data_IF_107282694648
#
_entry.id   IF_107282694648
#
_cell.length_a   1.000
_cell.length_b   1.000
_cell.length_c   1.000
_cell.angle_alpha   90.00
_cell.angle_beta   90.00
_cell.angle_gamma   90.00
#
_symmetry.space_group_name_H-M   'P 1'
#
loop_
_entity.id
_entity.type
_entity.pdbx_description
1 polymer ?
#
# COMPACT_ATOMS: atom_id res chain seq x y z
N UNK A 1 26.39 7.38 11.73
CA UNK A 1 27.60 7.69 12.01
C UNK A 1 26.96 9.44 12.25
N UNK A 2 27.46 10.23 13.27
CA UNK A 2 27.59 11.56 13.10
C UNK A 2 28.28 11.93 12.68
N UNK A 3 29.25 12.66 11.80
CA UNK A 3 30.76 13.30 11.21
C UNK A 3 30.14 14.85 12.20
N UNK A 4 30.77 16.20 12.23
CA UNK A 4 30.95 17.41 12.63
C UNK A 4 31.97 17.90 12.02
N UNK A 5 31.86 18.66 11.19
CA UNK A 5 33.03 19.02 10.38
C UNK A 5 32.77 21.27 10.55
N UNK A 6 33.78 21.41 10.40
CA UNK A 6 33.89 23.06 9.67
C UNK A 6 33.92 23.25 8.38
N UNK A 7 32.85 23.81 7.70
CA UNK A 7 32.78 24.66 6.76
C UNK A 7 33.48 25.69 6.14
N UNK A 8 34.08 26.38 5.14
CA UNK A 8 35.23 26.83 5.00
C UNK A 8 34.64 28.45 5.58
N UNK A 9 33.18 28.75 6.05
CA UNK A 9 33.40 29.97 6.49
C UNK A 9 33.63 29.79 8.05
N UNK A 10 33.65 28.87 9.00
CA UNK A 10 34.11 28.10 10.24
C UNK A 10 33.02 28.04 10.74
N UNK A 11 31.44 27.62 10.40
CA UNK A 11 30.40 27.24 11.01
C UNK A 11 30.74 25.68 11.18
N UNK A 12 29.77 25.45 12.16
CA UNK A 12 29.66 23.51 12.12
C UNK A 12 28.80 22.92 10.78
N UNK A 13 29.13 22.18 10.72
CA UNK A 13 28.24 21.65 9.17
C UNK A 13 28.29 19.91 9.97
N UNK A 14 26.92 19.28 10.19
CA UNK A 14 26.82 18.13 10.50
C UNK A 14 26.52 17.47 8.94
N UNK A 15 27.12 16.36 9.08
CA UNK A 15 27.11 15.03 8.20
C UNK A 15 26.55 13.76 8.64
N UNK A 16 25.31 13.22 8.52
CA UNK A 16 24.73 11.78 9.16
C UNK A 16 24.91 10.72 8.11
N UNK A 17 25.52 9.92 8.78
CA UNK A 17 25.81 9.00 7.77
C UNK A 17 24.49 7.90 8.29
N UNK A 18 23.67 7.24 7.74
CA UNK A 18 22.64 6.40 8.40
C UNK A 18 22.60 4.58 7.60
N UNK A 19 22.89 4.15 8.58
CA UNK A 19 22.94 2.43 7.52
C UNK A 19 21.42 1.96 7.16
N UNK A 20 20.32 2.56 7.62
CA UNK A 20 19.06 1.89 7.07
C UNK A 20 18.54 3.37 6.24
N UNK A 21 18.92 4.37 5.61
CA UNK A 21 18.50 5.48 4.93
C UNK A 21 17.56 6.14 6.01
N UNK A 22 17.24 7.52 5.65
CA UNK A 22 16.53 8.44 6.39
C UNK A 22 15.63 8.29 7.15
N UNK A 23 15.18 7.58 8.40
CA UNK A 23 14.18 7.17 9.05
C UNK A 23 14.19 8.51 9.67
N UNK A 24 12.45 9.35 9.48
CA UNK A 24 11.57 10.03 9.92
C UNK A 24 12.22 10.88 11.51
N UNK A 25 12.51 10.33 12.20
CA UNK A 25 12.27 10.46 13.93
C UNK A 25 13.82 10.61 13.61
N UNK A 26 15.05 10.10 13.46
CA UNK A 26 16.35 10.07 13.62
C UNK A 26 17.04 11.48 13.00
N UNK A 27 16.60 11.77 12.06
CA UNK A 27 17.30 13.15 11.61
C UNK A 27 16.73 14.56 11.87
N UNK A 28 15.14 14.32 12.09
CA UNK A 28 14.60 15.62 12.43
C UNK A 28 15.32 16.06 14.40
N UNK A 29 14.77 14.58 14.89
CA UNK A 29 15.74 14.63 16.52
C UNK A 29 17.21 15.56 15.78
N UNK A 30 17.90 14.65 15.44
CA UNK A 30 19.20 15.43 15.24
C UNK A 30 19.44 17.02 14.69
N UNK A 31 18.48 17.48 13.48
CA UNK A 31 18.77 18.49 12.99
C UNK A 31 18.07 19.61 14.29
N UNK A 32 17.17 19.37 15.28
CA UNK A 32 16.70 20.03 16.27
C UNK A 32 18.20 20.37 17.36
N UNK A 33 18.54 19.42 17.37
CA UNK A 33 19.78 18.93 18.40
C UNK A 33 21.39 19.55 17.98
N UNK A 34 21.34 19.81 16.09
CA UNK A 34 22.42 20.26 15.51
C UNK A 34 22.01 21.77 15.69
N UNK A 35 20.81 22.30 15.60
CA UNK A 35 20.72 23.89 15.57
C UNK A 35 21.16 24.31 16.56
N UNK A 36 20.52 23.79 17.60
CA UNK A 36 21.03 23.89 19.41
C UNK A 36 22.50 24.07 19.68
N UNK A 37 22.92 23.31 18.84
CA UNK A 37 24.82 23.35 19.01
C UNK A 37 25.53 24.12 18.04
N UNK A 38 25.22 24.75 16.89
CA UNK A 38 25.32 25.48 16.14
C UNK A 38 25.35 26.73 16.47
N UNK A 39 24.10 27.01 17.22
CA UNK A 39 23.76 28.66 17.59
C UNK A 39 24.70 28.79 19.06
N UNK A 40 25.05 27.49 19.68
CA UNK A 40 25.67 27.64 21.21
C UNK A 40 27.44 27.86 21.02
N UNK A 41 28.00 27.43 19.65
CA UNK A 41 29.04 27.48 19.06
C UNK A 41 29.22 28.83 18.48
N UNK A 42 28.32 29.57 17.84
CA UNK A 42 28.19 30.58 17.42
C UNK A 42 27.92 31.50 18.78
N UNK A 43 27.79 31.66 19.56
CA UNK A 43 27.50 32.21 20.60
C UNK A 43 29.18 32.62 21.59
N UNK A 44 29.36 31.00 21.49
CA UNK A 44 30.98 30.89 22.38
C UNK A 44 32.11 31.34 21.78
N UNK A 45 32.45 31.79 20.31
CA UNK A 45 33.28 32.38 19.47
C UNK A 45 33.24 33.99 19.97
N UNK A 46 31.92 34.65 20.99
CA UNK A 46 32.28 35.60 21.35
C UNK A 46 32.36 36.76 20.48
N UNK A 47 31.81 38.03 20.92
CA UNK A 47 31.34 38.84 20.27
C UNK A 47 30.48 39.54 19.13
N UNK A 48 29.40 38.43 18.77
CA UNK A 48 28.70 38.74 17.60
C UNK A 48 27.87 40.40 17.69
N UNK A 49 28.64 41.30 16.69
CA UNK A 49 27.96 42.37 16.10
C UNK A 49 26.23 42.36 16.20
N UNK A 50 25.94 43.38 16.34
CA UNK A 50 24.24 43.46 16.60
C UNK A 50 23.57 43.23 15.27
N UNK A 51 24.44 43.66 14.08
CA UNK A 51 24.05 43.49 12.68
C UNK A 51 24.51 41.56 12.29
N UNK A 52 24.48 41.16 13.23
CA UNK A 52 25.04 39.52 12.62
C UNK A 52 23.85 38.56 13.81
N UNK A 53 23.00 39.17 14.14
CA UNK A 53 22.13 38.72 15.21
C UNK A 53 21.22 37.63 14.08
N UNK A 54 21.12 38.23 12.95
CA UNK A 54 20.29 37.09 11.65
C UNK A 54 20.73 36.28 11.54
N UNK A 55 22.46 35.83 11.51
CA UNK A 55 22.52 34.68 11.79
C UNK A 55 22.65 33.96 12.62
N UNK A 56 22.63 34.20 13.86
CA UNK A 56 22.01 32.98 14.52
C UNK A 56 21.36 32.08 14.80
N UNK A 57 20.19 33.01 13.99
CA UNK A 57 18.47 31.85 13.46
C UNK A 57 18.62 30.95 12.08
N UNK A 58 20.15 30.99 11.37
CA UNK A 58 20.11 30.36 10.31
C UNK A 58 20.24 28.61 10.63
N UNK A 59 19.64 28.09 10.34
CA UNK A 59 19.99 26.20 10.50
C UNK A 59 21.41 25.95 10.19
N UNK A 60 21.92 25.14 10.60
CA UNK A 60 23.09 24.65 9.71
C UNK A 60 23.32 23.52 8.76
N UNK A 61 23.34 23.56 8.27
CA UNK A 61 23.77 22.20 6.96
C UNK A 61 23.98 21.28 7.39
N UNK A 62 22.38 20.34 6.92
CA UNK A 62 22.57 18.74 7.60
C UNK A 62 21.91 17.96 6.53
N UNK A 63 23.65 17.50 5.94
CA UNK A 63 23.53 16.02 5.01
C UNK A 63 23.26 14.86 5.08
N UNK A 64 22.05 14.55 5.38
CA UNK A 64 22.35 12.76 5.57
C UNK A 64 22.56 12.22 4.06
N UNK A 65 23.46 11.57 4.60
CA UNK A 65 24.07 10.76 3.15
C UNK A 65 23.88 9.27 3.79
N UNK A 66 23.08 8.56 2.79
CA UNK A 66 23.06 7.47 3.02
C UNK A 66 24.28 6.59 2.70
N UNK A 67 23.83 5.06 3.04
CA UNK A 67 25.74 3.95 2.69
C UNK A 67 25.85 3.67 1.64
N UNK A 68 25.20 4.19 0.45
CA UNK A 68 25.94 3.85 -0.55
C UNK A 68 26.13 5.61 -1.63
N UNK A 69 27.20 5.32 -1.46
CA UNK A 69 28.02 6.63 -2.41
C UNK A 69 26.92 6.70 -3.47
N UNK A 70 26.50 7.72 -4.25
CA UNK A 70 25.78 8.07 -5.25
C UNK A 70 26.84 7.77 -6.07
N UNK A 71 25.78 7.50 -6.93
CA UNK A 71 26.70 6.67 -8.27
C UNK A 71 27.14 8.53 -9.03
N UNK A 72 28.62 8.42 -9.56
CA UNK A 72 28.80 9.77 -9.89
C UNK A 72 28.08 10.39 -11.10
N UNK A 73 27.57 11.24 -10.49
CA UNK A 73 26.25 11.65 -11.92
C UNK A 73 24.96 11.61 -11.07
N UNK A 74 24.72 10.95 -10.38
CA UNK A 74 23.14 11.01 -9.50
C UNK A 74 23.05 12.28 -9.09
N UNK A 75 21.75 13.22 -8.89
CA UNK A 75 21.72 14.28 -8.28
C UNK A 75 21.24 14.29 -6.66
N UNK A 76 21.60 14.92 -6.34
CA UNK A 76 21.44 15.14 -4.59
C UNK A 76 19.64 14.22 -4.24
N UNK A 77 19.67 13.38 -3.76
CA UNK A 77 18.27 12.94 -3.30
C UNK A 77 17.42 13.91 -2.49
N UNK A 78 16.64 14.38 -3.31
CA UNK A 78 15.84 15.49 -2.51
C UNK A 78 15.02 14.80 -1.07
N UNK A 79 15.41 15.02 0.16
CA UNK A 79 14.62 14.82 1.25
C UNK A 79 13.11 15.04 1.49
N UNK A 80 12.67 16.02 1.23
CA UNK A 80 11.31 16.44 0.74
C UNK A 80 10.42 15.29 -0.18
N UNK A 81 11.09 14.72 -1.42
CA UNK A 81 10.85 14.19 -1.93
C UNK A 81 10.80 12.46 -1.73
N UNK A 82 11.74 12.56 -1.42
CA UNK A 82 11.67 10.87 -0.59
C UNK A 82 10.58 11.10 0.80
N UNK A 83 10.44 11.90 1.66
CA UNK A 83 9.24 11.95 2.49
C UNK A 83 8.05 11.86 1.70
N UNK A 84 7.62 12.61 0.80
CA UNK A 84 6.34 12.49 0.09
C UNK A 84 5.56 10.96 -0.51
N UNK A 85 7.26 10.74 -1.34
CA UNK A 85 6.98 9.56 -1.59
C UNK A 85 6.54 8.34 -1.06
N UNK A 86 7.28 8.37 0.20
CA UNK A 86 6.58 7.36 1.57
C UNK A 86 5.57 7.66 1.98
N UNK A 87 5.08 9.11 2.61
CA UNK A 87 3.50 9.38 2.72
C UNK A 87 2.38 9.21 1.61
N UNK A 88 3.16 9.18 0.27
CA UNK A 88 1.94 8.77 -0.92
C UNK A 88 2.10 7.00 -0.68
N UNK A 89 3.19 6.29 -0.70
CA UNK A 89 3.03 5.30 -0.84
C UNK A 89 2.27 4.67 0.45
N UNK A 90 2.30 4.92 1.69
CA UNK A 90 1.83 4.59 2.92
C UNK A 90 0.18 5.01 2.55
N UNK A 91 -0.50 6.36 2.15
CA UNK A 91 -1.60 6.33 1.58
C UNK A 91 -2.09 5.36 0.82
N UNK A 92 -1.58 4.99 -0.41
CA UNK A 92 -1.91 4.47 -1.52
C UNK A 92 -2.17 2.69 -0.93
N UNK A 93 -1.38 2.35 0.03
CA UNK A 93 -1.40 1.36 0.69
C UNK A 93 -2.37 1.18 1.98
N UNK A 94 -2.91 1.82 2.33
CA UNK A 94 -3.84 1.88 3.19
C UNK A 94 -4.99 2.07 2.29
N UNK A 95 -5.06 2.82 1.20
CA UNK A 95 -6.25 2.80 0.56
C UNK A 95 -7.05 1.53 -0.29
N UNK A 96 -5.52 0.85 -0.35
CA UNK A 96 -5.83 -0.65 -1.32
C UNK A 96 -6.32 -1.25 0.18
N UNK A 97 -5.45 -1.65 0.99
CA UNK A 97 -6.07 -2.40 2.35
C UNK A 97 -7.97 -2.44 2.59
N UNK A 98 -7.97 -0.47 2.50
CA UNK A 98 -9.55 -0.84 2.95
C UNK A 98 -10.57 -1.25 2.13
N UNK A 99 -9.92 -0.98 0.31
CA UNK A 99 -10.87 -1.44 -0.53
C UNK A 99 -10.61 -2.83 -0.59
N UNK A 100 -9.85 -3.89 -0.27
CA UNK A 100 -10.06 -4.87 -0.58
C UNK A 100 -10.69 -5.53 0.76
N UNK A 101 -10.57 -5.24 1.89
CA UNK A 101 -11.16 -5.23 2.95
C UNK A 101 -13.00 -5.42 2.74
N UNK A 102 -13.05 -4.10 2.67
CA UNK A 102 -14.55 -3.67 2.50
C UNK A 102 -15.59 -4.11 1.61
N UNK A 103 -14.81 -4.07 0.21
CA UNK A 103 -15.74 -4.98 -0.61
C UNK A 103 -15.54 -6.46 -0.78
N UNK A 104 -14.39 -6.87 -0.09
CA UNK A 104 -14.64 -8.42 -0.13
C UNK A 104 -15.74 -8.63 0.95
N UNK A 105 -15.57 -7.79 1.76
CA UNK A 105 -16.90 -8.45 3.07
C UNK A 105 -18.20 -8.07 2.14
N UNK A 106 -18.36 -6.99 1.78
CA UNK A 106 -19.43 -7.05 1.09
C UNK A 106 -20.24 -7.95 -0.12
N UNK A 107 -18.68 -8.46 -0.76
CA UNK A 107 -18.87 -9.58 -1.43
C UNK A 107 -19.39 -10.95 -0.76
N UNK A 108 -19.20 -11.49 0.77
CA UNK A 108 -19.04 -12.10 1.39
C UNK A 108 -20.34 -12.29 2.03
N UNK A 109 -20.80 -11.22 2.51
CA UNK A 109 -22.30 -10.86 2.92
C UNK A 109 -23.21 -10.89 1.85
N UNK A 110 -23.22 -10.67 0.60
CA UNK A 110 -24.24 -11.05 -0.36
C UNK A 110 -23.94 -12.04 -0.93
N UNK A 111 -23.27 -13.26 -0.96
CA UNK A 111 -23.25 -14.61 -0.58
C UNK A 111 -23.93 -15.02 0.07
N UNK A 112 -23.65 -15.05 1.34
CA UNK A 112 -24.40 -15.01 2.65
C UNK A 112 -26.11 -14.79 2.66
N UNK A 113 -26.56 -13.94 2.25
CA UNK A 113 -27.58 -13.60 2.06
C UNK A 113 -28.65 -14.21 0.92
N UNK A 114 -27.83 -14.34 -0.16
CA UNK A 114 -28.55 -15.40 -0.74
C UNK A 114 -28.71 -16.91 -0.42
N UNK A 115 -27.61 -17.25 0.20
CA UNK A 115 -28.12 -18.71 0.41
C UNK A 115 -28.93 -18.51 1.69
N UNK A 116 -29.11 -18.01 2.00
CA UNK A 116 -30.23 -17.90 3.43
C UNK A 116 -31.61 -17.77 2.60
N UNK A 117 -31.49 -17.00 1.40
CA UNK A 117 -33.31 -16.96 1.22
C UNK A 117 -33.40 -17.89 0.25
N UNK A 118 -34.42 -18.75 -0.05
CA UNK A 118 -35.25 -19.79 -1.16
C UNK A 118 -34.73 -19.66 -2.49
N UNK A 119 -34.19 -18.04 -2.86
CA UNK A 119 -33.89 -17.63 -4.04
C UNK A 119 -32.95 -18.55 -4.81
N UNK A 120 -32.11 -19.13 -3.86
CA UNK A 120 -31.01 -19.54 -4.38
C UNK A 120 -31.08 -21.12 -4.86
N UNK A 121 -32.52 -21.45 -4.50
CA UNK A 121 -33.11 -23.03 -5.26
C UNK A 121 -33.35 -22.69 -6.49
N UNK A 122 -33.71 -21.34 -6.71
CA UNK A 122 -34.43 -20.94 -8.28
C UNK A 122 -33.57 -20.80 -9.39
N UNK A 123 -32.26 -19.71 -9.00
CA UNK A 123 -30.88 -19.14 -9.23
C UNK A 123 -30.20 -20.45 -9.79
N UNK A 124 -30.01 -21.90 -8.94
CA UNK A 124 -29.33 -22.55 -9.17
C UNK A 124 -29.74 -23.49 -10.13
N UNK A 125 -30.86 -23.20 -10.68
CA UNK A 125 -31.69 -24.14 -12.06
C UNK A 125 -31.41 -23.27 -13.04
N UNK A 126 -31.19 -22.06 -13.09
CA UNK A 126 -30.80 -21.16 -14.44
C UNK A 126 -29.41 -20.89 -14.38
N UNK A 127 -28.16 -20.71 -13.76
CA UNK A 127 -26.62 -20.60 -13.96
C UNK A 127 -25.94 -21.75 -13.39
N UNK A 128 -24.92 -21.81 -13.78
CA UNK A 128 -23.71 -22.72 -12.80
C UNK A 128 -23.32 -22.00 -11.34
N UNK A 129 -22.76 -22.61 -10.61
CA UNK A 129 -22.33 -22.23 -9.24
C UNK A 129 -20.89 -21.19 -9.75
N UNK A 130 -20.48 -21.81 -10.61
CA UNK A 130 -18.92 -20.37 -11.18
C UNK A 130 -19.04 -19.59 -11.95
N UNK A 131 -20.79 -19.75 -12.52
CA UNK A 131 -21.57 -17.93 -13.38
C UNK A 131 -21.48 -16.89 -12.60
N UNK A 132 -22.38 -17.67 -11.28
CA UNK A 132 -23.35 -17.05 -10.24
C UNK A 132 -22.56 -16.38 -9.14
N UNK A 133 -20.72 -17.21 -8.68
CA UNK A 133 -19.63 -16.77 -8.09
C UNK A 133 -19.07 -15.68 -9.28
N UNK A 134 -18.76 -15.58 -10.61
CA UNK A 134 -17.97 -14.42 -11.26
C UNK A 134 -18.91 -13.35 -11.14
N UNK A 135 -20.35 -13.90 -12.06
CA UNK A 135 -20.82 -12.57 -11.55
C UNK A 135 -20.81 -11.87 -10.39
N UNK A 136 -21.03 -12.49 -9.28
CA UNK A 136 -21.43 -11.40 -8.34
C UNK A 136 -19.65 -10.69 -7.64
N UNK A 137 -18.94 -11.58 -8.29
CA UNK A 137 -16.92 -10.83 -7.93
C UNK A 137 -16.81 -9.71 -8.64
N UNK A 138 -17.33 -9.55 -10.18
CA UNK A 138 -17.48 -9.01 -11.43
C UNK A 138 -18.14 -7.81 -10.65
N UNK A 139 -19.58 -8.25 -10.01
CA UNK A 139 -20.59 -7.46 -10.14
C UNK A 139 -20.21 -5.62 -9.27
N UNK A 140 -20.05 -6.49 -7.84
CA UNK A 140 -19.20 -6.07 -7.00
C UNK A 140 -17.95 -5.25 -6.98
N UNK A 141 -17.12 -6.14 -7.84
CA UNK A 141 -15.34 -5.44 -8.36
C UNK A 141 -16.35 -4.17 -9.40
N UNK A 142 -17.07 -4.56 -10.37
CA UNK A 142 -17.79 -2.93 -11.13
C UNK A 142 -17.82 -1.79 -10.61
N UNK A 143 -18.37 -1.96 -9.26
CA UNK A 143 -19.09 -1.08 -8.35
C UNK A 143 -17.83 -0.37 -7.68
N UNK A 144 -17.05 -1.04 -7.00
CA UNK A 144 -15.91 -1.38 -6.29
C UNK A 144 -14.85 0.00 -7.53
N UNK A 145 -14.40 -0.50 -8.76
CA UNK A 145 -13.78 0.01 -9.37
C UNK A 145 -14.54 1.50 -9.82
N UNK A 146 -16.01 1.54 -9.93
CA UNK A 146 -16.26 2.53 -10.30
C UNK A 146 -16.14 3.84 -8.98
N UNK A 147 -16.24 3.38 -7.62
CA UNK A 147 -16.21 3.83 -7.05
C UNK A 147 -14.82 4.79 -6.66
N UNK A 148 -14.13 3.84 -6.93
CA UNK A 148 -12.59 4.20 -6.69
C UNK A 148 -12.19 5.10 -7.92
N UNK A 149 -12.90 4.75 -9.22
CA UNK A 149 -12.35 5.45 -10.67
C UNK A 149 -12.84 7.06 -10.06
N UNK A 150 -14.23 7.39 -9.46
CA UNK A 150 -14.61 8.22 -9.23
C UNK A 150 -13.67 9.69 -8.04
N UNK A 151 -13.15 8.94 -7.27
CA UNK A 151 -12.08 9.29 -6.71
C UNK A 151 -10.61 9.64 -6.86
N UNK A 152 -9.94 8.73 -7.50
CA UNK A 152 -8.55 8.38 -8.42
C UNK A 152 -8.81 9.47 -9.59
N UNK A 153 -9.99 9.39 -10.33
CA UNK A 153 -9.49 10.21 -11.52
C UNK A 153 -9.32 11.51 -11.41
N UNK A 154 -10.21 12.41 -10.61
CA UNK A 154 -10.10 13.76 -10.34
C UNK A 154 -8.94 13.79 -9.21
N UNK A 155 -8.63 12.73 -8.41
CA UNK A 155 -6.91 13.15 -8.30
C UNK A 155 -6.11 13.65 -9.27
N UNK A 156 -5.80 12.04 -9.75
CA UNK A 156 -4.86 12.11 -11.22
C UNK A 156 -5.18 13.22 -12.00
N UNK A 157 -6.22 14.05 -11.81
CA UNK A 157 -6.28 14.90 -13.17
C UNK A 157 -5.97 16.37 -11.89
N UNK A 158 -5.84 16.26 -11.15
CA UNK A 158 -5.19 17.61 -10.20
C UNK A 158 -4.08 17.66 -9.62
N UNK A 159 -3.44 16.28 -10.19
CA UNK A 159 -1.83 16.10 -10.28
C UNK A 159 -1.66 16.63 -11.51
N UNK A 160 -2.10 16.53 -12.26
CA UNK A 160 -1.21 16.52 -14.12
C UNK A 160 -1.32 18.21 -14.17
N UNK A 161 -2.62 18.84 -13.02
CA UNK A 161 -2.94 20.07 -13.53
C UNK A 161 -2.17 21.41 -11.74
N UNK A 162 -1.74 20.91 -11.07
CA UNK A 162 -1.19 21.22 -9.97
C UNK A 162 -0.51 22.51 -10.11
N UNK A 163 0.19 22.80 -11.03
CA UNK A 163 1.06 23.95 -11.72
C UNK A 163 0.16 25.09 -11.57
N UNK A 164 -1.14 24.81 -12.78
CA UNK A 164 -2.24 25.33 -12.77
C UNK A 164 -2.96 25.90 -11.90
N UNK A 165 -3.29 24.91 -10.99
CA UNK A 165 -3.91 25.15 -9.96
C UNK A 165 -3.65 25.95 -8.91
N UNK A 166 -1.91 25.36 -8.67
CA UNK A 166 -1.18 26.35 -7.46
C UNK A 166 -1.31 27.90 -8.26
N UNK A 167 -0.77 28.03 -9.33
CA UNK A 167 -0.93 29.65 -10.01
C UNK A 167 -2.21 30.14 -10.37
N UNK A 168 -3.23 29.74 -10.10
CA UNK A 168 -4.59 30.39 -10.30
C UNK A 168 -5.40 30.55 -8.56
N UNK A 169 -4.55 29.41 -7.80
CA UNK A 169 -5.33 29.79 -6.40
C UNK A 169 -4.59 30.54 -5.39
N UNK A 170 -3.07 30.34 -5.78
CA UNK A 170 -2.04 31.07 -4.71
C UNK A 170 -1.43 31.87 -5.20
N UNK A 171 -1.49 32.39 -6.55
CA UNK A 171 -0.55 32.96 -6.97
C UNK A 171 0.83 32.77 -6.86
N UNK A 172 1.18 31.53 -6.88
CA UNK A 172 2.79 30.58 -6.29
C UNK A 172 3.36 30.17 -7.73
N UNK A 173 4.43 30.54 -8.01
CA UNK A 173 5.19 29.88 -8.94
C UNK A 173 5.18 28.17 -8.84
N UNK A 174 5.38 27.78 -9.88
CA UNK A 174 5.50 26.06 -9.40
C UNK A 174 6.86 25.32 -8.84
N UNK A 175 7.96 25.81 -8.44
CA UNK A 175 8.38 25.42 -7.42
C UNK A 175 7.55 25.63 -5.97
N UNK A 176 6.64 25.87 -5.43
CA UNK A 176 6.25 25.96 -4.31
C UNK A 176 5.02 25.33 -3.70
N UNK A 177 4.74 24.38 -4.45
CA UNK A 177 3.48 23.58 -4.57
C UNK A 177 4.28 22.29 -3.53
N UNK A 178 3.50 22.37 -2.47
CA UNK A 178 3.03 21.30 -1.51
C UNK A 178 4.20 20.09 -1.59
N UNK A 179 4.45 19.37 -0.97
CA UNK A 179 5.85 18.33 -1.30
C UNK A 179 4.73 16.91 -0.90
N UNK A 180 3.70 17.00 -0.57
CA UNK A 180 2.69 16.05 -0.92
C UNK A 180 2.08 15.15 -2.59
N UNK A 181 2.13 16.32 -3.18
CA UNK A 181 1.94 15.76 -4.59
C UNK A 181 3.24 14.96 -5.45
N UNK A 182 4.60 15.49 -4.78
CA UNK A 182 6.10 14.75 -5.62
C UNK A 182 5.63 13.80 -5.63
N UNK A 183 5.17 12.73 -4.61
CA UNK A 183 5.14 11.60 -4.95
C UNK A 183 4.42 10.70 -5.61
N UNK A 184 3.10 11.31 -5.96
CA UNK A 184 2.39 10.74 -7.06
C UNK A 184 3.01 10.78 -8.70
N UNK A 185 3.62 9.58 -9.22
CA UNK A 185 3.89 9.58 -10.64
C UNK A 185 2.16 8.84 -11.45
N UNK A 186 2.20 8.90 -12.42
CA UNK A 186 1.74 8.12 -13.86
C UNK A 186 1.84 6.80 -13.40
N UNK A 187 3.15 6.30 -13.27
CA UNK A 187 3.55 4.97 -12.92
C UNK A 187 2.83 4.27 -11.84
N UNK A 188 2.96 4.96 -10.54
CA UNK A 188 2.85 4.41 -9.81
C UNK A 188 1.11 4.60 -9.63
N UNK A 189 0.07 5.30 -10.30
CA UNK A 189 -1.07 5.57 -10.35
C UNK A 189 -1.56 4.26 -11.02
N UNK A 190 -0.80 3.96 -12.57
CA UNK A 190 -1.09 1.98 -12.95
C UNK A 190 -0.36 1.45 -11.77
N UNK A 191 0.31 1.48 -11.52
CA UNK A 191 1.05 0.26 -10.67
C UNK A 191 -0.23 0.06 -9.32
N UNK A 192 -0.85 1.37 -8.62
CA UNK A 192 -2.01 1.17 -8.15
C UNK A 192 -3.16 0.50 -8.59
N UNK A 193 -3.65 1.26 -9.49
CA UNK A 193 -4.82 0.08 -10.44
C UNK A 193 -4.68 -1.16 -10.71
N UNK A 194 -3.59 -1.50 -10.97
CA UNK A 194 -3.10 -3.06 -11.40
C UNK A 194 -3.46 -3.65 -10.64
N UNK A 195 -2.85 -3.82 -9.11
CA UNK A 195 -2.74 -4.29 -8.31
C UNK A 195 -3.90 -4.15 -6.65
N UNK A 196 -4.88 -2.87 -7.33
CA UNK A 196 -5.99 -2.61 -6.65
C UNK A 196 -6.89 -3.69 -7.39
N UNK A 197 -6.78 -3.72 -8.97
CA UNK A 197 -8.31 -4.86 -9.63
C UNK A 197 -7.71 -6.14 -9.29
N UNK A 198 -6.45 -6.43 -9.07
CA UNK A 198 -5.57 -8.16 -9.49
C UNK A 198 -6.26 -8.09 -7.53
N UNK A 199 -5.51 -7.54 -6.70
CA UNK A 199 -5.91 -7.83 -5.52
C UNK A 199 -7.49 -8.52 -5.21
N UNK A 200 -7.90 -6.89 -5.41
CA UNK A 200 -9.76 -7.22 -5.35
C UNK A 200 -10.29 -8.62 -5.58
N UNK A 201 -10.08 -8.75 -7.11
CA UNK A 201 -10.35 -10.11 -7.48
C UNK A 201 -9.93 -11.08 -6.79
N UNK A 202 -8.87 -11.41 -6.19
CA UNK A 202 -8.51 -12.33 -5.01
C UNK A 202 -8.95 -12.52 -4.72
N UNK A 203 -9.17 -11.45 -3.62
CA UNK A 203 -9.63 -11.50 -2.30
C UNK A 203 -11.10 -12.00 -2.14
N UNK A 204 -11.77 -10.91 -3.31
CA UNK A 204 -13.27 -11.34 -3.64
C UNK A 204 -13.84 -12.93 -3.93
N UNK A 205 -12.47 -13.45 -4.72
CA UNK A 205 -12.72 -15.01 -4.83
C UNK A 205 -12.96 -15.59 -3.33
N UNK A 206 -11.99 -15.34 -2.87
CA UNK A 206 -11.60 -15.98 -0.95
C UNK A 206 -12.82 -15.45 -0.57
N UNK A 207 -13.30 -13.96 -0.33
CA UNK A 207 -14.55 -13.93 0.75
C UNK A 207 -15.64 -14.01 0.33
N UNK A 208 -16.01 -14.68 -1.09
CA UNK A 208 -17.18 -15.31 -1.46
C UNK A 208 -17.51 -16.74 -1.47
N UNK A 209 -15.86 -17.45 -1.10
CA UNK A 209 -16.06 -18.87 -0.92
C UNK A 209 -16.41 -18.95 0.65
N UNK A 210 -15.95 -18.13 1.70
CA UNK A 210 -15.93 -17.84 2.63
C UNK A 210 -17.45 -18.09 2.94
N UNK A 211 -17.51 -16.71 2.33
CA UNK A 211 -19.41 -16.59 2.59
C UNK A 211 -20.56 -17.73 2.23
N UNK A 212 -20.12 -18.58 1.41
CA UNK A 212 -20.74 -19.68 0.92
C UNK A 212 -20.86 -20.66 1.76
N UNK A 213 -20.14 -20.45 3.27
CA UNK A 213 -20.22 -21.73 3.57
C UNK A 213 -20.83 -21.12 5.13
N UNK A 214 -21.29 -19.88 5.48
CA UNK A 214 -21.93 -19.38 6.31
C UNK A 214 -23.48 -19.94 6.25
N UNK A 215 -23.84 -20.31 7.25
CA UNK A 215 -25.58 -20.62 7.59
C UNK A 215 -26.36 -19.58 8.24
N UNK A 216 -25.79 -18.45 9.14
CA UNK A 216 -26.43 -17.16 9.34
C UNK A 216 -25.41 -16.18 9.43
N UNK A 217 -26.09 -15.01 9.45
CA UNK A 217 -25.29 -13.64 9.14
C UNK A 217 -24.37 -13.48 10.11
N UNK A 218 -24.80 -13.53 11.48
CA UNK A 218 -24.36 -13.23 12.45
C UNK A 218 -22.57 -14.26 12.77
N UNK A 219 -22.14 -15.69 11.85
CA UNK A 219 -21.23 -15.80 11.69
C UNK A 219 -20.05 -15.93 10.69
N UNK A 220 -20.41 -14.47 9.50
CA UNK A 220 -19.67 -14.35 8.79
C UNK A 220 -18.45 -13.90 8.98
N UNK A 221 -18.61 -12.73 9.90
CA UNK A 221 -17.38 -12.22 10.45
C UNK A 221 -15.95 -13.64 11.38
N UNK A 222 -16.43 -14.51 11.77
CA UNK A 222 -15.58 -15.79 12.18
C UNK A 222 -14.99 -16.32 11.32
N UNK A 223 -16.15 -16.39 9.81
CA UNK A 223 -15.74 -17.18 8.89
C UNK A 223 -14.52 -16.45 7.45
N UNK A 224 -14.97 -15.13 7.09
CA UNK A 224 -13.49 -14.06 6.67
C UNK A 224 -12.49 -14.10 7.73
N UNK A 225 -12.73 -13.69 9.10
CA UNK A 225 -11.52 -13.25 10.14
C UNK A 225 -10.27 -14.00 9.24
N UNK A 226 -9.79 -15.39 9.00
CA UNK A 226 -8.96 -16.12 8.21
C UNK A 226 -7.95 -15.04 7.13
N UNK A 227 -8.89 -14.60 6.09
CA UNK A 227 -8.71 -13.86 4.99
C UNK A 227 -8.29 -12.45 5.46
N UNK A 228 -8.67 -11.78 6.34
CA UNK A 228 -8.58 -10.66 7.03
C UNK A 228 -7.43 -10.23 7.43
N UNK A 229 -7.00 -11.59 8.53
CA UNK A 229 -5.50 -11.71 9.33
C UNK A 229 -4.67 -11.41 8.27
N UNK A 230 -4.63 -12.43 7.10
CA UNK A 230 -3.22 -12.82 6.25
C UNK A 230 -3.30 -11.02 5.42
N UNK A 231 -4.07 -10.43 4.80
CA UNK A 231 -4.70 -9.49 4.14
C UNK A 231 -4.24 -8.29 5.14
N UNK A 232 -4.64 -8.46 6.38
CA UNK A 232 -3.80 -7.59 7.64
C UNK A 232 -2.46 -7.77 7.43
N UNK A 233 -2.03 -8.97 7.58
CA UNK A 233 -0.37 -9.35 7.88
C UNK A 233 0.18 -8.59 6.73
N UNK A 234 -0.23 -8.88 5.48
CA UNK A 234 0.73 -7.88 4.13
C UNK A 234 0.71 -6.64 4.26
N UNK A 235 -0.83 -6.19 4.50
CA UNK A 235 -1.08 -4.94 4.91
C UNK A 235 0.36 -4.15 5.76
N UNK A 236 0.27 -4.59 7.24
CA UNK A 236 1.34 -3.95 8.51
C UNK A 236 2.44 -4.25 7.92
N UNK A 237 2.98 -5.10 6.95
CA UNK A 237 4.71 -5.27 6.46
C UNK A 237 4.69 -4.25 5.30
N UNK A 238 3.89 -4.02 4.73
CA UNK A 238 3.74 -3.28 3.54
C UNK A 238 3.52 -1.63 4.10
N UNK A 239 3.30 -1.26 5.19
CA UNK A 239 2.71 0.25 6.10
C UNK A 239 4.63 0.13 6.54
N UNK A 240 4.89 -0.63 7.31
CA UNK A 240 6.42 -0.66 7.96
C UNK A 240 7.47 -0.36 6.75
N UNK A 241 7.84 -0.98 5.75
CA UNK A 241 7.99 -0.89 4.78
C UNK A 241 7.95 0.44 3.93
N UNK A 242 7.10 0.53 3.59
CA UNK A 242 6.62 2.06 3.34
C UNK A 242 7.02 3.38 4.20
N UNK A 243 6.91 3.00 5.24
CA UNK A 243 7.57 4.19 6.79
C UNK A 243 9.15 4.03 6.47
N UNK A 244 9.71 3.34 5.82
CA UNK A 244 11.37 2.63 5.93
C UNK A 244 11.70 1.87 7.63
N UNK A 245 10.52 1.68 8.56
CA UNK A 245 10.76 0.56 9.30
C UNK A 245 11.36 -0.51 9.26
N UNK A 246 10.99 -0.91 8.14
CA UNK A 246 11.92 -2.42 7.30
C UNK A 246 11.82 -1.99 6.25
N UNK A 247 13.78 -2.66 5.91
CA UNK A 247 13.99 -1.75 4.39
C UNK A 247 13.32 -3.02 3.56
N UNK A 248 12.88 -1.98 2.50
CA UNK A 248 11.94 -2.57 1.45
C UNK A 248 13.04 -3.45 0.19
N UNK A 249 14.44 -3.57 0.54
CA UNK A 249 15.30 -4.39 -0.21
C UNK A 249 16.02 -5.74 0.59
N UNK A 250 15.28 -6.08 1.89
CA UNK A 250 15.37 -6.86 2.35
C UNK A 250 15.00 -8.45 1.66
N UNK A 251 15.58 -9.00 1.60
CA UNK A 251 15.78 -10.70 0.68
C UNK A 251 14.50 -11.34 1.33
N UNK A 252 13.90 -10.98 2.65
CA UNK A 252 12.64 -11.59 3.18
C UNK A 252 11.26 -10.90 2.28
N UNK A 253 11.61 -9.46 2.38
CA UNK A 253 10.16 -8.85 1.72
C UNK A 253 9.95 -8.51 0.29
N UNK A 254 11.50 -8.62 -0.57
CA UNK A 254 11.12 -9.33 -1.76
C UNK A 254 10.83 -10.14 -1.90
N UNK A 255 11.14 -11.39 -1.61
CA UNK A 255 10.55 -12.96 -1.92
C UNK A 255 8.99 -12.80 -1.29
N UNK A 256 8.46 -12.26 0.18
CA UNK A 256 6.97 -11.88 0.07
C UNK A 256 6.47 -10.74 -0.62
N UNK A 257 6.85 -10.06 -1.30
CA UNK A 257 6.17 -9.27 -2.50
C UNK A 257 5.80 -10.02 -3.46
N UNK A 258 6.28 -11.09 -3.63
CA UNK A 258 5.86 -11.63 -4.58
C UNK A 258 4.91 -13.33 -4.47
N UNK A 259 4.50 -13.03 -3.13
CA UNK A 259 3.74 -13.93 -3.02
C UNK A 259 1.99 -13.55 -3.03
N UNK A 260 0.97 -14.13 -3.64
CA UNK A 260 -0.19 -12.90 -4.29
C UNK A 260 -0.90 -12.67 -3.06
N UNK A 261 -1.15 -13.61 -2.27
CA UNK A 261 -2.21 -12.73 -1.09
C UNK A 261 -1.61 -11.16 -0.08
N UNK A 262 -0.03 -11.22 -0.07
CA UNK A 262 0.42 -10.18 0.27
C UNK A 262 0.56 -9.44 -1.01
N UNK A 263 1.14 -9.40 -2.06
CA UNK A 263 1.67 -8.89 -3.34
C UNK A 263 0.93 -7.61 -3.49
N UNK A 264 -0.30 -7.31 -3.31
CA UNK A 264 -0.95 -6.25 -3.45
C UNK A 264 -0.46 -4.80 -3.01
N UNK A 265 -0.43 -5.29 -1.58
CA UNK A 265 0.45 -3.90 -0.98
C UNK A 265 1.37 -4.09 -0.45
N UNK A 266 2.61 -4.96 -0.36
CA UNK A 266 3.91 -5.45 -0.66
C UNK A 266 4.98 -4.47 -2.12
N UNK A 267 4.12 -5.25 -3.10
CA UNK A 267 4.88 -4.60 -3.72
C UNK A 267 4.45 -3.15 -4.53
N UNK A 268 3.00 -3.09 -4.44
CA UNK A 268 2.71 -1.55 -4.19
C UNK A 268 3.91 -0.54 -3.22
N UNK A 269 4.37 -0.53 -2.32
CA UNK A 269 4.95 -0.38 -0.90
C UNK A 269 6.36 -0.39 -1.84
N UNK A 270 6.90 -1.27 -2.28
CA UNK A 270 8.53 -1.38 -2.82
C UNK A 270 8.52 -0.69 -4.22
N UNK A 271 6.96 -0.71 -5.12
CA UNK A 271 7.31 0.08 -6.26
C UNK A 271 7.07 1.95 -5.90
N UNK A 272 6.27 2.22 -5.19
CA UNK A 272 6.63 3.86 -4.43
C UNK A 272 7.98 3.90 -3.88
N UNK A 273 8.07 3.08 -3.23
CA UNK A 273 9.91 3.81 -2.62
C UNK A 273 10.48 3.85 -3.76
N UNK A 274 10.74 3.08 -5.13
CA UNK A 274 11.60 3.14 -6.19
C UNK A 274 12.30 1.96 -5.96
N UNK A 275 12.04 0.82 -5.13
CA UNK A 275 12.63 -0.33 -4.83
C UNK A 275 12.12 -1.94 -5.91
N UNK A 276 11.47 -1.66 -6.20
CA UNK A 276 10.65 -2.45 -7.03
C UNK A 276 10.45 -1.76 -8.75
N UNK A 277 10.65 -2.58 -9.88
CA UNK A 277 10.62 -1.65 -11.24
C UNK A 277 9.35 -2.35 -11.55
N UNK A 278 9.36 -2.00 -13.10
CA UNK A 278 7.43 -2.27 -13.98
C UNK A 278 8.01 -3.91 -14.25
N UNK A 279 9.19 -4.24 -13.84
CA UNK A 279 9.03 -6.03 -14.20
C UNK A 279 9.03 -6.18 -13.24
N UNK A 280 9.41 -6.18 -11.88
CA UNK A 280 8.71 -6.75 -10.65
C UNK A 280 6.96 -6.75 -10.59
N UNK A 281 6.71 -5.62 -10.92
CA UNK A 281 5.04 -5.40 -11.22
C UNK A 281 4.70 -6.46 -11.96
N UNK A 282 4.87 -6.46 -13.14
CA UNK A 282 4.65 -7.53 -13.93
C UNK A 282 4.67 -8.93 -13.41
N UNK A 283 6.13 -9.08 -12.83
CA UNK A 283 6.17 -11.07 -12.50
C UNK A 283 4.87 -10.72 -11.59
N UNK A 284 4.51 -10.50 -10.77
CA UNK A 284 3.71 -9.68 -9.20
C UNK A 284 2.68 -10.18 -10.09
N UNK A 285 2.33 -8.98 -11.05
CA UNK A 285 0.51 -9.13 -11.37
C UNK A 285 0.10 -10.49 -12.39
N UNK A 286 1.37 -11.28 -13.04
CA UNK A 286 0.92 -12.68 -13.23
C UNK A 286 1.04 -13.34 -12.08
N UNK A 287 1.84 -13.75 -11.48
CA UNK A 287 1.54 -14.47 -10.03
C UNK A 287 0.24 -14.30 -9.80
N UNK A 288 -0.18 -13.18 -9.54
CA UNK A 288 -1.54 -13.24 -8.80
C UNK A 288 -2.91 -13.46 -9.64
N UNK A 289 -2.57 -13.69 -11.06
CA UNK A 289 -3.48 -13.42 -12.31
C UNK A 289 -3.45 -15.43 -12.00
N UNK A 290 -2.54 -16.11 -12.36
CA UNK A 290 -2.45 -17.56 -11.55
C UNK A 290 -3.07 -17.62 -10.14
N UNK A 291 -2.58 -16.99 -9.65
CA UNK A 291 -3.54 -17.32 -8.08
C UNK A 291 -4.68 -16.94 -7.92
N UNK A 292 -5.60 -16.07 -9.06
CA UNK A 292 -6.69 -15.74 -9.09
C UNK A 292 -7.43 -17.56 -9.28
N UNK A 293 -7.04 -17.61 -10.60
CA UNK A 293 -7.54 -18.61 -11.51
C UNK A 293 -7.55 -19.62 -10.80
N UNK A 294 -6.19 -20.14 -10.06
CA UNK A 294 -6.10 -21.16 -9.11
C UNK A 294 -7.54 -21.66 -8.09
N UNK A 295 -7.68 -20.00 -7.19
CA UNK A 295 -8.64 -19.25 -5.77
C UNK A 295 -9.65 -19.83 -6.31
N UNK A 296 -10.12 -19.33 -7.68
CA UNK A 296 -11.34 -19.39 -8.36
C UNK A 296 -12.00 -20.91 -8.50
N UNK A 297 -10.96 -21.63 -9.13
CA UNK A 297 -11.05 -22.79 -9.07
C UNK A 297 -11.57 -23.83 -8.47
N UNK A 298 -10.90 -23.41 -7.22
CA UNK A 298 -11.14 -24.19 -5.58
C UNK A 298 -12.01 -23.77 -5.36
N UNK A 299 -12.50 -22.23 -5.59
CA UNK A 299 -13.62 -21.53 -4.89
C UNK A 299 -14.76 -21.80 -5.39
N UNK A 300 -14.93 -21.89 -6.65
CA UNK A 300 -16.07 -22.92 -7.09
C UNK A 300 -16.49 -24.30 -6.92
N UNK A 301 -15.26 -24.97 -6.33
CA UNK A 301 -15.88 -25.98 -5.62
C UNK A 301 -16.49 -26.37 -4.33
N UNK A 302 -15.90 -25.31 -3.76
CA UNK A 302 -16.40 -24.96 -2.10
C UNK A 302 -18.01 -24.23 -2.16
N UNK A 303 -17.76 -23.25 -3.11
CA UNK A 303 -19.01 -22.60 -3.12
C UNK A 303 -20.06 -23.72 -3.76
N UNK A 304 -20.13 -24.55 -4.88
CA UNK A 304 -21.33 -25.66 -5.32
C UNK A 304 -21.32 -26.86 -4.00
N UNK A 305 -20.37 -26.96 -3.33
CA UNK A 305 -20.61 -28.12 -2.20
C UNK A 305 -20.77 -26.92 -0.88
N UNK A 306 -20.77 -26.00 -0.73
CA UNK A 306 -21.33 -25.29 0.48
C UNK A 306 -22.55 -24.63 -0.01
N UNK A 307 -23.23 -24.31 -0.90
CA UNK A 307 -24.39 -24.02 -1.59
C UNK A 307 -25.63 -25.26 -0.97
N UNK A 308 -25.37 -26.60 -1.33
CA UNK A 308 -25.86 -27.97 -1.59
C UNK A 308 -26.13 -28.13 0.47
N UNK A 309 -25.58 -27.39 0.95
CA UNK A 309 -25.34 -28.10 2.50
C UNK A 309 -26.38 -27.00 2.74
N UNK A 310 -27.72 -27.52 3.35
CA UNK A 310 -28.57 -26.62 4.19
C UNK A 310 -28.43 -27.48 6.02
N UNK A 311 -28.70 -26.63 6.59
CA UNK A 311 -28.73 -26.67 7.97
C UNK A 311 -27.69 -27.72 9.13
N UNK A 312 -26.64 -27.60 8.59
CA UNK A 312 -25.61 -28.02 9.26
C UNK A 312 -23.79 -27.24 8.90
N UNK A 313 -23.26 -26.97 9.89
CA UNK A 313 -22.15 -26.14 9.90
C UNK A 313 -20.90 -27.60 9.16
N UNK A 314 -20.58 -27.73 8.20
CA UNK A 314 -20.23 -28.30 7.27
C UNK A 314 -18.48 -28.25 8.24
N UNK A 315 -17.74 -29.43 8.96
CA UNK A 315 -16.26 -29.00 8.62
C UNK A 315 -15.64 -28.83 7.54
N UNK A 316 -14.30 -28.50 8.13
CA UNK A 316 -13.97 -28.01 6.90
C UNK A 316 -12.97 -29.20 6.11
N UNK A 317 -12.55 -30.67 7.11
CA UNK A 317 -12.46 -31.29 6.86
C UNK A 317 -13.72 -32.14 5.49
N UNK A 318 -14.73 -31.92 5.43
CA UNK A 318 -15.89 -32.49 5.51
C UNK A 318 -16.33 -31.67 3.50
N UNK A 319 -15.83 -30.50 4.00
CA UNK A 319 -16.13 -29.81 2.61
C UNK A 319 -14.75 -30.28 1.84
N UNK A 320 -13.47 -30.23 2.19
CA UNK A 320 -12.67 -30.60 1.27
C UNK A 320 -12.99 -31.89 0.48
N UNK A 321 -13.10 -33.17 1.45
CA UNK A 321 -13.44 -34.47 0.67
C UNK A 321 -14.88 -34.02 -0.12
N UNK A 322 -15.97 -33.46 -0.01
CA UNK A 322 -16.76 -32.97 -0.77
C UNK A 322 -16.41 -32.39 -1.96
N UNK A 323 -15.24 -31.48 -2.07
CA UNK A 323 -15.18 -30.77 -3.04
C UNK A 323 -14.25 -31.33 -3.85
N UNK A 324 -13.50 -32.33 -3.66
CA UNK A 324 -12.43 -33.19 -4.07
C UNK A 324 -12.90 -34.67 -4.26
N UNK A 325 -13.83 -34.44 -3.68
CA UNK A 325 -14.43 -36.30 -4.16
C UNK A 325 -14.85 -36.65 -5.13
N UNK A 326 -13.73 -37.32 -6.48
CA UNK A 326 -14.33 -37.71 -7.81
C UNK A 326 -15.95 -38.01 -7.29
N UNK A 327 -16.58 -37.33 -8.54
CA UNK A 327 -17.69 -37.97 -9.41
C UNK A 327 -16.88 -38.57 -10.16
N UNK A 328 -17.21 -40.17 -10.09
CA UNK A 328 -16.84 -41.00 -11.35
C UNK A 328 -18.05 -40.98 -11.24
#
# INVERSE_FOLDING_TARGET
>A
LLDVARDPAGDLAFTIVSKDGPTLRIPTLLRQGSSVLATTDRLLRGGYPADKLDALGVPPSVAVVGPTPAKPGEPPKDFAGEIAGSLTGQALVIFLFIAIVLYGQWVAMSVAEEKSSRVMEIVLNAASPFELLAGKVLGVGALGLTQYGVAIIPAGIALLLQDRIASLLLGQTAGSAAPAASGLTPALLIAFAVLFVLGFLLYAVLYAAAGSLVSRMEDINSVVAPMTMVGMGGYLVALYTSSGLIPADAGWVVVLSFVPFVSPYLMLSRFATGLAGPLDLALASALLVVAIVACLWVAARIYAAGVLTYGQKPSARALFTAAFAHRG
#
